data_IF_595346025760
#
_entry.id   IF_595346025760
#
_cell.length_a   1.000
_cell.length_b   1.000
_cell.length_c   1.000
_cell.angle_alpha   90.00
_cell.angle_beta   90.00
_cell.angle_gamma   90.00
#
_symmetry.space_group_name_H-M   'P 1'
#
loop_
_entity.id
_entity.type
_entity.pdbx_description
1 polymer ?
#
# COMPACT_ATOMS: atom_id res chain seq x y z
N UNK A 1 -53.86 -45.70 19.83
CA UNK A 1 -55.23 -45.28 19.32
C UNK A 1 -55.37 -43.93 19.42
N UNK A 2 -54.67 -43.03 18.63
CA UNK A 2 -55.40 -42.22 17.44
C UNK A 2 -56.74 -41.71 17.53
N UNK A 3 -56.64 -40.18 17.42
CA UNK A 3 -57.88 -39.18 17.72
C UNK A 3 -57.40 -37.70 17.17
N UNK A 4 -57.23 -37.73 16.53
CA UNK A 4 -56.94 -36.52 15.21
C UNK A 4 -58.15 -35.84 15.43
N UNK A 5 -57.82 -34.46 15.83
CA UNK A 5 -58.90 -32.92 15.61
C UNK A 5 -58.42 -32.67 14.60
N UNK A 6 -59.34 -32.12 13.76
CA UNK A 6 -59.20 -31.17 12.57
C UNK A 6 -59.35 -30.16 12.83
N UNK A 7 -58.48 -29.16 13.05
CA UNK A 7 -58.76 -27.32 12.77
C UNK A 7 -58.47 -26.69 11.67
N UNK A 8 -59.61 -26.03 11.47
CA UNK A 8 -59.74 -25.29 9.80
C UNK A 8 -59.45 -24.08 9.93
N UNK A 9 -58.53 -23.87 8.85
CA UNK A 9 -57.78 -22.47 8.68
C UNK A 9 -58.88 -21.47 8.21
N UNK A 10 -59.35 -20.68 8.88
CA UNK A 10 -60.06 -19.82 8.67
C UNK A 10 -58.96 -18.53 8.41
N UNK A 11 -59.48 -18.36 6.85
CA UNK A 11 -58.78 -17.36 5.93
C UNK A 11 -59.56 -16.00 6.01
N UNK A 12 -58.51 -15.12 6.94
CA UNK A 12 -58.61 -13.75 7.00
C UNK A 12 -58.16 -12.94 5.98
N UNK A 13 -59.36 -12.64 4.76
CA UNK A 13 -58.83 -11.42 3.98
C UNK A 13 -58.81 -10.00 4.58
N UNK A 14 -58.34 -9.01 5.08
CA UNK A 14 -58.61 -7.47 5.09
C UNK A 14 -57.92 -7.03 3.41
N UNK A 15 -58.38 -6.66 2.51
CA UNK A 15 -59.37 -5.37 2.46
C UNK A 15 -59.11 -4.33 3.35
N UNK A 16 -58.38 -3.40 2.39
CA UNK A 16 -58.83 -2.12 1.81
C UNK A 16 -58.81 -0.93 3.12
N UNK A 17 -58.19 0.05 2.41
CA UNK A 17 -58.23 1.33 2.80
C UNK A 17 -58.01 2.33 3.96
N UNK A 18 -56.88 3.06 4.09
CA UNK A 18 -56.60 3.91 5.21
C UNK A 18 -56.13 5.04 4.23
N UNK A 19 -56.57 5.84 3.54
CA UNK A 19 -56.57 7.60 3.64
C UNK A 19 -55.50 8.49 3.31
N UNK A 20 -55.29 8.73 2.21
CA UNK A 20 -54.98 10.04 2.11
C UNK A 20 -54.52 11.31 2.82
N UNK A 21 -53.69 11.23 3.86
CA UNK A 21 -53.72 12.59 4.35
C UNK A 21 -52.30 13.36 3.94
N UNK A 22 -52.41 14.35 3.07
CA UNK A 22 -51.91 15.45 2.95
C UNK A 22 -51.52 15.81 4.25
N UNK A 23 -50.21 15.66 5.10
CA UNK A 23 -49.41 17.02 6.46
C UNK A 23 -48.66 17.68 5.05
N UNK A 24 -48.29 19.25 5.44
CA UNK A 24 -47.39 20.11 5.06
C UNK A 24 -45.83 19.62 5.17
N UNK A 25 -45.26 19.24 4.22
CA UNK A 25 -44.01 19.33 4.61
C UNK A 25 -43.23 20.85 4.20
N UNK A 26 -43.33 21.72 5.61
CA UNK A 26 -42.83 22.71 5.94
C UNK A 26 -41.47 22.51 5.86
N UNK A 27 -40.54 23.14 4.84
CA UNK A 27 -39.20 23.66 4.97
C UNK A 27 -38.39 24.12 6.02
N UNK A 28 -37.45 23.17 6.02
CA UNK A 28 -36.63 23.61 7.09
C UNK A 28 -35.06 23.34 6.53
N UNK A 29 -34.53 24.42 6.29
CA UNK A 29 -33.12 24.19 5.58
C UNK A 29 -32.10 23.84 7.01
N UNK A 30 -30.89 22.86 6.00
CA UNK A 30 -30.32 22.46 4.96
C UNK A 30 -28.93 21.81 5.16
N UNK A 31 -28.73 20.71 4.44
CA UNK A 31 -28.12 20.35 4.07
C UNK A 31 -28.10 19.15 2.85
N UNK A 32 -27.72 19.22 1.45
CA UNK A 32 -28.60 18.59 0.33
C UNK A 32 -29.09 17.08 0.26
N UNK A 33 -29.43 16.63 -0.44
CA UNK A 33 -30.05 15.79 -0.24
C UNK A 33 -28.95 14.09 -1.25
N UNK A 34 -28.70 13.27 -1.04
CA UNK A 34 -28.30 12.16 -1.46
C UNK A 34 -27.34 12.24 -3.41
N UNK A 35 -28.27 12.95 -3.79
CA UNK A 35 -27.98 13.39 -5.27
C UNK A 35 -26.81 13.99 -5.56
N UNK A 36 -25.95 13.93 -4.60
CA UNK A 36 -23.99 14.23 -4.84
C UNK A 36 -23.39 12.89 -4.95
N UNK A 37 -23.64 12.25 -4.25
CA UNK A 37 -22.65 10.80 -4.18
C UNK A 37 -23.21 10.23 -5.90
N UNK A 38 -24.62 10.25 -6.52
CA UNK A 38 -24.75 9.91 -7.80
C UNK A 38 -23.09 11.07 -8.58
N UNK A 39 -23.51 12.41 -8.23
CA UNK A 39 -22.63 12.88 -9.51
C UNK A 39 -21.00 13.13 -9.18
N UNK A 40 -20.66 12.10 -8.09
CA UNK A 40 -19.44 11.81 -7.98
C UNK A 40 -18.67 10.79 -8.90
N UNK A 41 -19.52 10.08 -9.00
CA UNK A 41 -19.58 8.80 -9.88
C UNK A 41 -19.52 9.06 -11.63
N UNK A 42 -20.11 10.21 -11.81
CA UNK A 42 -20.46 10.58 -13.12
C UNK A 42 -19.44 11.30 -13.77
N UNK A 43 -18.35 12.13 -12.88
CA UNK A 43 -17.37 12.88 -13.27
C UNK A 43 -16.06 12.22 -13.42
N UNK A 44 -16.02 10.95 -12.41
CA UNK A 44 -14.76 9.73 -12.81
C UNK A 44 -14.91 9.55 -14.11
N UNK A 45 -15.64 8.87 -14.76
CA UNK A 45 -15.76 8.70 -16.21
C UNK A 45 -15.22 9.67 -16.94
N UNK A 46 -15.59 10.95 -17.07
CA UNK A 46 -15.54 11.88 -17.78
C UNK A 46 -14.10 12.58 -18.10
N UNK A 47 -12.97 12.15 -17.08
CA UNK A 47 -11.62 12.38 -16.83
C UNK A 47 -10.93 11.43 -17.48
N UNK A 48 -11.36 10.36 -18.40
CA UNK A 48 -10.46 9.10 -18.66
C UNK A 48 -10.42 10.14 -20.22
N UNK A 49 -11.13 10.73 -20.78
CA UNK A 49 -10.80 10.65 -22.48
C UNK A 49 -10.24 12.36 -22.71
N UNK A 50 -9.52 13.03 -21.36
CA UNK A 50 -9.24 14.32 -21.67
C UNK A 50 -7.75 14.47 -21.46
N UNK A 51 -6.71 13.31 -21.83
CA UNK A 51 -5.58 13.69 -21.63
C UNK A 51 -4.68 12.82 -22.86
N UNK A 52 -5.17 13.78 -24.45
CA UNK A 52 -3.84 13.94 -25.34
C UNK A 52 -4.30 15.32 -25.55
N UNK A 53 -3.41 16.26 -25.45
CA UNK A 53 -3.65 17.20 -26.27
C UNK A 53 -2.63 18.27 -25.50
N UNK A 54 -0.99 18.62 -25.41
CA UNK A 54 -0.55 19.89 -25.84
C UNK A 54 -0.19 20.54 -24.30
N UNK A 55 1.37 20.60 -24.08
CA UNK A 55 2.81 21.18 -25.43
C UNK A 55 2.74 22.67 -25.26
N UNK A 56 3.31 23.22 -23.74
CA UNK A 56 4.64 24.25 -24.03
C UNK A 56 3.56 25.51 -23.63
N UNK A 57 4.17 26.40 -23.37
CA UNK A 57 4.54 27.50 -23.04
C UNK A 57 5.16 28.10 -21.68
N UNK A 58 6.66 28.52 -21.70
CA UNK A 58 7.22 28.96 -20.37
C UNK A 58 6.51 30.75 -19.79
N UNK A 59 6.49 30.58 -19.32
CA UNK A 59 6.83 32.19 -18.54
C UNK A 59 7.24 32.32 -17.60
N UNK A 60 8.65 33.84 -18.21
CA UNK A 60 9.28 34.00 -17.14
C UNK A 60 8.92 35.14 -16.15
N UNK A 61 8.44 35.08 -15.01
CA UNK A 61 8.08 35.82 -13.74
C UNK A 61 8.75 35.74 -12.54
N UNK A 62 9.53 36.74 -12.07
CA UNK A 62 10.73 37.18 -11.27
C UNK A 62 8.90 37.29 -9.67
N UNK A 63 9.01 36.24 -9.22
CA UNK A 63 8.30 35.91 -7.67
C UNK A 63 9.45 36.85 -6.60
N UNK A 64 8.84 38.13 -6.23
CA UNK A 64 9.26 38.55 -5.22
C UNK A 64 9.51 37.85 -3.87
N UNK A 65 10.95 37.67 -3.34
CA UNK A 65 11.11 37.18 -2.09
C UNK A 65 10.41 37.25 -1.20
N UNK A 66 9.72 36.91 -0.23
CA UNK A 66 9.48 36.95 1.03
C UNK A 66 10.27 37.61 2.27
N UNK A 67 9.88 37.48 3.07
CA UNK A 67 10.69 38.57 3.99
C UNK A 67 10.71 37.22 5.25
N UNK A 68 11.63 37.62 5.86
CA UNK A 68 12.74 36.32 6.71
C UNK A 68 11.84 35.71 8.07
N UNK A 69 11.69 34.89 8.05
CA UNK A 69 11.36 33.72 9.18
C UNK A 69 11.88 34.02 10.50
N UNK A 70 11.49 34.51 11.86
CA UNK A 70 11.56 35.16 12.83
C UNK A 70 12.67 33.69 13.28
N UNK A 71 13.65 33.77 14.45
CA UNK A 71 14.85 32.57 15.17
C UNK A 71 13.75 31.90 15.44
N UNK A 72 13.90 30.18 15.64
CA UNK A 72 13.58 29.53 16.70
C UNK A 72 14.34 29.28 18.38
N UNK A 73 13.70 30.06 19.02
CA UNK A 73 13.90 29.63 20.54
C UNK A 73 14.29 28.32 20.67
N UNK A 74 15.83 28.35 21.31
CA UNK A 74 16.20 26.52 21.43
C UNK A 74 15.52 26.55 22.77
N UNK A 75 14.17 25.79 22.83
CA UNK A 75 14.08 25.25 23.93
C UNK A 75 14.85 23.94 24.90
N UNK A 76 15.34 23.91 25.88
CA UNK A 76 15.91 23.00 26.53
C UNK A 76 15.11 22.04 26.86
N UNK A 77 15.84 20.73 26.65
CA UNK A 77 15.41 19.19 27.35
C UNK A 77 15.86 19.25 28.48
N UNK A 78 14.99 18.69 29.29
CA UNK A 78 15.02 18.01 30.80
C UNK A 78 13.97 17.44 30.96
N UNK A 79 13.87 15.75 30.47
CA UNK A 79 12.94 14.96 31.04
C UNK A 79 13.93 13.33 31.20
N UNK A 80 13.68 12.82 32.39
CA UNK A 80 14.97 11.97 32.85
C UNK A 80 14.54 10.48 32.00
N UNK A 81 16.17 10.19 31.49
CA UNK A 81 15.98 8.81 30.77
C UNK A 81 16.43 8.21 31.56
N UNK A 82 16.16 7.17 32.90
CA UNK A 82 16.39 6.39 33.95
C UNK A 82 15.66 5.24 34.15
N UNK A 83 14.73 4.95 33.27
CA UNK A 83 13.44 3.65 33.86
C UNK A 83 13.74 3.11 32.70
N UNK A 84 14.34 3.00 31.65
CA UNK A 84 13.95 2.43 30.18
C UNK A 84 14.90 1.00 30.00
N UNK A 85 15.88 0.73 30.55
CA UNK A 85 17.17 -0.27 30.81
C UNK A 85 16.96 -1.00 31.70
N UNK A 86 15.64 -1.06 32.74
CA UNK A 86 15.67 -2.24 33.57
C UNK A 86 14.63 -3.01 32.90
N UNK A 87 13.82 -2.68 32.62
CA UNK A 87 12.81 -3.68 31.74
C UNK A 87 13.19 -4.69 30.31
N UNK A 88 14.46 -4.22 29.90
CA UNK A 88 14.89 -5.76 29.21
C UNK A 88 15.89 -6.62 29.73
N UNK A 89 16.04 -6.51 30.95
CA UNK A 89 17.19 -7.29 31.56
C UNK A 89 16.88 -8.27 32.13
N UNK A 90 15.21 -9.30 31.55
CA UNK A 90 15.27 -10.33 31.63
C UNK A 90 14.43 -11.49 30.77
N UNK A 91 15.59 -11.04 29.35
CA UNK A 91 15.00 -12.13 28.04
C UNK A 91 16.31 -12.46 27.10
N UNK A 92 17.36 -12.74 28.09
CA UNK A 92 18.29 -12.82 27.68
C UNK A 92 19.17 -13.99 28.01
N UNK A 93 18.50 -14.74 28.74
CA UNK A 93 19.22 -15.67 29.35
C UNK A 93 18.88 -17.29 28.59
N UNK A 94 18.49 -17.48 27.68
CA UNK A 94 18.26 -18.62 26.87
C UNK A 94 18.56 -18.80 25.70
N UNK A 95 19.35 -18.23 24.91
CA UNK A 95 19.71 -18.13 23.44
C UNK A 95 21.07 -17.40 23.31
N UNK A 96 22.25 -18.30 23.80
CA UNK A 96 23.52 -18.08 23.88
C UNK A 96 24.28 -18.43 22.75
N UNK A 97 23.90 -17.65 21.72
CA UNK A 97 25.24 -17.57 20.15
C UNK A 97 25.35 -16.76 20.11
N UNK A 98 26.51 -16.31 20.20
CA UNK A 98 27.51 -15.17 19.79
C UNK A 98 27.69 -15.34 17.85
N UNK A 99 27.09 -14.27 17.69
CA UNK A 99 28.04 -13.96 16.29
C UNK A 99 27.61 -12.58 15.85
N UNK A 100 28.72 -11.96 16.11
CA UNK A 100 27.98 -9.77 15.82
C UNK A 100 28.65 -9.80 14.72
N UNK A 101 27.37 -9.36 14.40
CA UNK A 101 27.12 -8.40 13.31
C UNK A 101 26.48 -7.20 13.37
N UNK A 102 27.04 -5.91 13.16
CA UNK A 102 26.02 -4.70 13.52
C UNK A 102 26.66 -3.83 12.98
N UNK A 103 27.16 -3.60 11.55
CA UNK A 103 27.72 -2.62 10.84
C UNK A 103 27.71 -2.82 9.75
N UNK A 104 26.47 -3.31 8.84
CA UNK A 104 26.50 -3.33 6.91
C UNK A 104 25.02 -3.38 7.12
N UNK A 105 24.22 -2.44 6.92
CA UNK A 105 23.10 -2.56 6.28
C UNK A 105 22.30 -0.88 6.07
N UNK A 106 22.95 -0.69 5.40
CA UNK A 106 22.68 0.69 5.18
C UNK A 106 22.76 0.94 3.25
N UNK A 107 23.05 -0.24 2.86
CA UNK A 107 22.88 0.24 1.25
C UNK A 107 21.90 -1.19 0.73
N UNK A 108 21.43 -1.31 0.75
CA UNK A 108 20.73 -2.79 0.35
C UNK A 108 19.16 -1.88 -0.20
N UNK A 109 18.82 -1.02 -1.09
CA UNK A 109 17.63 -0.71 -1.71
C UNK A 109 17.83 -0.01 -2.81
N UNK A 110 18.36 -0.80 -3.83
CA UNK A 110 18.19 -0.01 -5.50
C UNK A 110 19.34 -1.38 -6.06
N UNK A 111 18.05 -2.58 -6.19
CA UNK A 111 18.39 -3.51 -7.11
C UNK A 111 17.55 -4.21 -6.97
N UNK A 112 16.09 -4.24 -8.50
CA UNK A 112 14.96 -5.17 -8.67
C UNK A 112 14.45 -3.56 -9.34
N UNK A 113 14.84 -3.45 -10.85
CA UNK A 113 14.21 -3.17 -12.23
C UNK A 113 15.58 -2.57 -12.71
N UNK A 114 16.50 -3.72 -13.17
CA UNK A 114 17.14 -3.57 -14.57
C UNK A 114 17.60 -5.01 -15.25
N UNK A 115 16.28 -5.73 -15.41
CA UNK A 115 17.03 -7.05 -15.98
C UNK A 115 15.62 -6.76 -17.62
N UNK A 116 16.36 -6.09 -18.36
CA UNK A 116 15.77 -6.22 -19.76
C UNK A 116 16.44 -5.09 -21.14
N UNK A 117 17.44 -5.06 -20.73
CA UNK A 117 17.97 -4.56 -22.25
C UNK A 117 18.96 -5.51 -22.93
N UNK A 118 18.50 -6.40 -23.76
CA UNK A 118 19.49 -7.13 -24.46
C UNK A 118 20.43 -6.23 -25.73
N UNK A 119 21.88 -5.68 -25.14
CA UNK A 119 22.23 -4.96 -25.55
C UNK A 119 23.34 -5.80 -26.61
N UNK A 120 22.49 -5.16 -27.81
CA UNK A 120 23.51 -5.39 -29.46
C UNK A 120 24.91 -5.01 -29.18
N UNK A 121 25.30 -6.45 -28.50
CA UNK A 121 27.19 -6.02 -29.13
C UNK A 121 26.75 -7.27 -30.26
N UNK A 122 26.93 -6.08 -31.50
CA UNK A 122 27.92 -5.93 -32.37
C UNK A 122 29.08 -7.13 -32.59
N UNK A 123 29.52 -8.19 -33.37
CA UNK A 123 30.13 -8.93 -33.83
C UNK A 123 30.83 -7.52 -34.67
N UNK A 124 31.95 -6.76 -34.28
CA UNK A 124 32.93 -6.62 -35.46
C UNK A 124 34.31 -6.89 -35.26
N UNK A 125 35.07 -8.16 -35.78
CA UNK A 125 36.15 -7.95 -35.41
C UNK A 125 36.85 -8.71 -37.19
N UNK A 126 36.17 -7.56 -38.06
CA UNK A 126 38.01 -7.16 -38.37
C UNK A 126 38.49 -8.28 -38.78
N UNK A 127 38.91 -7.76 -40.49
CA UNK A 127 39.47 -8.29 -41.60
C UNK A 127 41.23 -8.02 -41.09
N UNK A 128 41.70 -9.08 -40.47
CA UNK A 128 43.54 -8.72 -40.26
C UNK A 128 44.16 -9.84 -41.34
N UNK A 129 43.66 -9.03 -42.52
CA UNK A 129 44.90 -9.63 -43.42
C UNK A 129 46.44 -8.50 -43.45
N UNK A 130 47.65 -8.97 -43.10
CA UNK A 130 48.75 -9.20 -43.48
C UNK A 130 49.51 -9.89 -43.01
N UNK A 131 49.98 -10.31 -43.94
CA UNK A 131 51.06 -10.82 -44.79
C UNK A 131 53.02 -10.64 -43.96
N UNK A 132 52.96 -11.55 -43.67
CA UNK A 132 54.56 -12.60 -43.85
C UNK A 132 54.82 -13.19 -44.51
N UNK A 133 55.13 -12.37 -45.79
CA UNK A 133 55.93 -13.45 -46.78
C UNK A 133 57.89 -13.49 -45.75
N UNK A 134 58.53 -14.04 -46.56
CA UNK A 134 59.75 -14.81 -46.40
C UNK A 134 60.09 -13.93 -45.14
N UNK A 135 61.08 -15.53 -44.47
CA UNK A 135 62.21 -15.93 -44.67
C UNK A 135 62.44 -17.29 -45.15
N UNK A 136 62.77 -17.78 -45.98
CA UNK A 136 63.64 -19.53 -46.26
C UNK A 136 64.75 -19.50 -46.64
N UNK A 137 65.67 -18.90 -45.81
CA UNK A 137 66.87 -18.78 -46.47
C UNK A 137 68.38 -19.84 -45.80
N UNK A 138 68.05 -21.20 -45.86
CA UNK A 138 68.42 -22.50 -45.65
C UNK A 138 68.26 -23.57 -46.72
N UNK A 139 69.59 -23.40 -47.92
CA UNK A 139 70.58 -23.85 -48.30
C UNK A 139 70.37 -25.38 -48.45
N UNK A 140 70.15 -25.87 -49.52
CA UNK A 140 70.83 -27.18 -50.13
C UNK A 140 71.76 -27.62 -49.35
N UNK A 141 71.57 -28.31 -47.85
CA UNK A 141 72.25 -29.40 -47.18
C UNK A 141 72.40 -30.70 -47.58
N UNK A 142 73.53 -31.08 -48.08
CA UNK A 142 74.19 -32.29 -48.54
C UNK A 142 73.31 -33.42 -47.84
N UNK A 143 72.60 -34.44 -48.76
CA UNK A 143 72.46 -35.53 -48.26
C UNK A 143 73.19 -36.51 -46.95
N UNK A 144 73.42 -36.21 -45.96
CA UNK A 144 73.96 -37.43 -45.19
C UNK A 144 73.04 -38.34 -44.75
N UNK A 145 74.14 -39.24 -45.35
CA UNK A 145 73.69 -40.90 -45.04
C UNK A 145 73.13 -41.47 -44.00
N UNK A 146 71.99 -41.34 -43.17
CA UNK A 146 71.14 -42.01 -42.11
C UNK A 146 72.30 -42.78 -42.03
N UNK A 147 72.58 -42.55 -40.44
CA UNK A 147 73.53 -43.18 -39.22
C UNK A 147 72.77 -43.65 -39.23
N UNK A 148 72.69 -45.35 -38.43
CA UNK A 148 71.48 -46.28 -38.18
C UNK A 148 70.98 -45.77 -36.51
N UNK A 149 71.72 -44.91 -36.05
CA UNK A 149 71.26 -44.63 -34.05
C UNK A 149 69.68 -44.11 -34.64
N UNK A 150 68.90 -43.18 -35.26
CA UNK A 150 67.96 -42.41 -35.78
C UNK A 150 66.70 -43.76 -35.68
N UNK A 151 66.99 -44.83 -35.90
CA UNK A 151 65.85 -46.13 -35.87
C UNK A 151 65.50 -46.96 -34.50
N UNK A 152 66.33 -46.25 -33.69
CA UNK A 152 65.97 -46.91 -32.60
C UNK A 152 65.36 -45.93 -31.82
N UNK A 153 66.12 -44.50 -31.73
CA UNK A 153 64.81 -43.73 -31.23
C UNK A 153 63.75 -43.44 -31.74
N UNK A 154 63.18 -43.83 -33.43
CA UNK A 154 62.04 -43.86 -33.73
C UNK A 154 61.43 -45.14 -33.40
N UNK A 155 61.69 -45.67 -32.40
CA UNK A 155 60.93 -47.25 -32.27
C UNK A 155 60.54 -46.87 -30.32
N UNK A 156 61.79 -46.27 -30.30
CA UNK A 156 61.04 -45.82 -28.47
C UNK A 156 60.10 -44.70 -28.83
N UNK A 157 60.22 -43.97 -29.84
CA UNK A 157 59.40 -42.35 -29.78
C UNK A 157 57.67 -43.56 -30.16
N UNK A 158 57.86 -44.32 -30.75
CA UNK A 158 56.53 -45.13 -31.18
C UNK A 158 56.12 -45.70 -30.19
N UNK A 159 56.60 -46.61 -29.66
CA UNK A 159 56.11 -47.02 -28.00
C UNK A 159 55.53 -45.71 -27.02
N UNK A 160 56.22 -44.71 -26.83
CA UNK A 160 55.41 -43.49 -26.07
C UNK A 160 54.35 -43.29 -26.63
N UNK A 161 54.47 -42.60 -27.72
CA UNK A 161 52.84 -42.04 -28.33
C UNK A 161 51.89 -43.53 -28.47
N UNK A 162 52.37 -44.51 -28.97
CA UNK A 162 51.18 -45.76 -28.37
C UNK A 162 50.07 -45.74 -26.92
N UNK A 163 51.54 -46.03 -26.09
CA UNK A 163 51.16 -45.46 -24.43
C UNK A 163 50.38 -43.85 -24.28
N UNK A 164 50.40 -43.22 -25.16
CA UNK A 164 49.69 -41.42 -24.97
C UNK A 164 48.39 -41.75 -25.61
N UNK A 165 48.47 -42.27 -26.56
CA UNK A 165 47.22 -42.75 -27.53
C UNK A 165 45.79 -43.96 -26.52
N UNK A 166 46.73 -44.76 -25.65
CA UNK A 166 45.73 -45.25 -24.48
C UNK A 166 45.33 -44.32 -23.67
N UNK A 167 46.31 -44.06 -22.80
CA UNK A 167 46.12 -42.68 -21.72
C UNK A 167 45.03 -41.89 -22.11
N UNK A 168 45.09 -41.31 -23.82
CA UNK A 168 43.98 -39.94 -24.45
C UNK A 168 42.66 -40.80 -24.58
N UNK A 169 42.41 -41.67 -24.60
CA UNK A 169 41.52 -43.05 -24.64
C UNK A 169 40.69 -43.17 -23.47
N UNK A 170 41.61 -43.72 -22.62
CA UNK A 170 40.77 -43.19 -20.83
C UNK A 170 40.50 -42.20 -20.53
N UNK A 171 41.30 -40.97 -20.80
CA UNK A 171 40.84 -39.40 -20.03
C UNK A 171 39.40 -39.45 -21.30
N UNK A 172 39.14 -40.20 -22.71
CA UNK A 172 38.05 -39.46 -23.12
C UNK A 172 36.81 -40.56 -22.83
N UNK A 173 37.08 -41.51 -22.64
CA UNK A 173 36.34 -42.14 -21.51
C UNK A 173 35.33 -41.98 -20.42
N UNK A 174 36.51 -41.36 -19.64
CA UNK A 174 36.02 -40.69 -17.92
C UNK A 174 35.54 -39.43 -17.97
N UNK A 175 36.01 -38.48 -19.38
CA UNK A 175 35.56 -36.97 -19.72
C UNK A 175 33.45 -37.47 -20.00
N UNK A 176 33.53 -38.35 -21.19
CA UNK A 176 32.24 -38.72 -21.34
C UNK A 176 31.41 -39.29 -20.44
N UNK A 177 31.62 -40.38 -19.12
CA UNK A 177 30.99 -40.92 -17.98
C UNK A 177 31.09 -39.20 -17.12
N UNK A 178 31.78 -38.59 -16.67
CA UNK A 178 31.81 -37.10 -16.06
C UNK A 178 30.76 -36.22 -16.80
N UNK A 179 30.34 -36.31 -17.35
CA UNK A 179 29.91 -35.36 -19.05
C UNK A 179 28.29 -36.07 -18.81
N UNK A 180 27.96 -37.15 -18.78
CA UNK A 180 26.57 -37.97 -18.22
C UNK A 180 26.35 -37.44 -16.73
N UNK A 181 26.90 -37.73 -15.62
CA UNK A 181 26.78 -37.34 -14.62
C UNK A 181 26.58 -35.79 -14.04
N UNK A 182 27.40 -35.00 -14.69
CA UNK A 182 27.15 -33.70 -14.83
C UNK A 182 25.82 -33.32 -15.61
N UNK A 183 25.17 -33.86 -16.45
CA UNK A 183 24.00 -34.05 -16.95
C UNK A 183 23.03 -34.18 -16.27
N UNK A 184 22.98 -35.37 -15.89
CA UNK A 184 22.06 -35.99 -14.59
C UNK A 184 21.84 -35.02 -13.36
N UNK A 185 22.93 -34.67 -13.14
CA UNK A 185 22.82 -33.52 -11.97
C UNK A 185 22.13 -32.48 -12.36
N UNK A 186 22.84 -31.78 -13.10
CA UNK A 186 21.65 -30.57 -13.68
C UNK A 186 20.03 -30.96 -13.76
N UNK A 187 19.82 -32.29 -14.07
CA UNK A 187 18.37 -32.30 -14.74
C UNK A 187 18.30 -32.59 -13.04
N UNK A 188 18.83 -33.42 -12.37
CA UNK A 188 17.83 -33.33 -10.83
C UNK A 188 18.04 -31.70 -10.21
N UNK A 189 18.85 -30.91 -10.38
CA UNK A 189 18.67 -29.72 -9.83
C UNK A 189 17.49 -29.08 -10.61
N UNK A 190 17.69 -28.77 -11.72
CA UNK A 190 16.08 -28.20 -12.49
C UNK A 190 14.80 -28.90 -11.79
N UNK A 191 14.95 -30.62 -11.77
CA UNK A 191 13.42 -30.64 -10.74
C UNK A 191 13.12 -30.08 -9.51
N UNK A 192 14.37 -30.31 -9.10
CA UNK A 192 14.54 -29.85 -7.27
C UNK A 192 14.13 -28.25 -7.49
N UNK A 193 14.47 -26.96 -8.40
CA UNK A 193 13.99 -25.99 -8.24
C UNK A 193 12.61 -26.13 -8.38
N UNK A 194 11.96 -26.29 -9.90
CA UNK A 194 10.85 -26.30 -10.07
C UNK A 194 9.82 -27.34 -9.00
N UNK A 195 10.53 -28.17 -8.07
CA UNK A 195 9.78 -28.61 -7.20
C UNK A 195 9.58 -27.36 -6.44
N UNK A 196 10.83 -26.62 -5.77
CA UNK A 196 10.45 -25.75 -5.17
C UNK A 196 9.71 -24.51 -5.07
N UNK A 197 10.13 -24.13 -6.76
CA UNK A 197 9.15 -22.91 -7.00
C UNK A 197 7.74 -23.12 -6.76
N UNK A 198 7.26 -24.49 -7.33
CA UNK A 198 5.52 -24.80 -7.17
C UNK A 198 5.47 -25.04 -5.25
N UNK A 199 6.44 -25.29 -4.44
CA UNK A 199 5.86 -25.39 -3.20
C UNK A 199 5.87 -23.56 -2.87
N UNK A 200 7.08 -23.30 -2.84
CA UNK A 200 7.06 -21.51 -2.64
C UNK A 200 5.75 -20.90 -3.23
N UNK A 201 5.37 -21.26 -4.45
CA UNK A 201 4.27 -20.91 -4.49
C UNK A 201 2.54 -21.06 -3.82
N UNK A 202 2.38 -22.30 -3.29
CA UNK A 202 1.48 -23.18 -2.44
C UNK A 202 1.81 -22.39 -1.35
N UNK A 203 2.39 -22.21 -0.44
CA UNK A 203 2.72 -21.57 0.22
C UNK A 203 2.56 -20.35 0.92
N UNK A 204 2.84 -19.27 -0.40
CA UNK A 204 2.64 -17.63 -0.54
C UNK A 204 1.04 -17.56 -0.80
N UNK A 205 0.36 -18.60 -1.37
CA UNK A 205 -1.03 -18.38 -1.22
C UNK A 205 -1.48 -18.95 -0.15
N UNK A 206 -1.05 -19.74 0.41
CA UNK A 206 -1.88 -20.31 1.82
C UNK A 206 -1.49 -18.85 2.49
N UNK A 207 -0.80 -18.55 2.28
CA UNK A 207 -0.38 -17.19 3.15
C UNK A 207 -1.21 -16.35 3.36
N UNK A 208 -1.49 -16.09 2.01
CA UNK A 208 -2.72 -14.98 1.72
C UNK A 208 -3.74 -15.38 2.18
N UNK A 209 -3.99 -16.40 2.14
CA UNK A 209 -5.56 -17.10 2.21
C UNK A 209 -5.60 -16.58 3.87
N UNK A 210 -4.89 -17.33 4.89
CA UNK A 210 -4.95 -16.95 6.40
C UNK A 210 -5.11 -15.32 6.52
N UNK A 211 -4.35 -14.32 6.08
CA UNK A 211 -3.90 -13.00 6.10
C UNK A 211 -5.44 -12.45 6.10
N UNK A 212 -6.42 -12.88 4.79
CA UNK A 212 -7.61 -12.45 4.30
C UNK A 212 -8.62 -13.17 5.39
N UNK A 213 -8.65 -14.28 5.95
CA UNK A 213 -9.09 -14.80 6.91
C UNK A 213 -8.86 -14.24 8.28
N UNK A 214 -7.62 -13.96 8.77
CA UNK A 214 -7.36 -12.88 9.66
C UNK A 214 -8.04 -11.46 9.63
N UNK A 215 -7.66 -11.05 8.75
CA UNK A 215 -8.04 -9.80 8.44
C UNK A 215 -10.28 -9.81 8.71
N UNK A 216 -10.15 -10.69 8.12
CA UNK A 216 -11.88 -11.01 8.32
C UNK A 216 -12.67 -10.92 9.79
N UNK A 217 -12.00 -11.92 10.29
CA UNK A 217 -12.37 -12.05 11.92
C UNK A 217 -12.21 -10.51 12.75
N UNK A 218 -10.86 -10.04 12.48
CA UNK A 218 -10.67 -8.97 12.73
C UNK A 218 -11.62 -7.99 12.61
N UNK A 219 -12.26 -7.35 11.65
CA UNK A 219 -13.59 -6.96 10.81
C UNK A 219 -14.53 -7.31 11.63
N UNK A 220 -15.05 -8.41 11.62
CA UNK A 220 -16.21 -9.33 12.39
C UNK A 220 -16.02 -9.02 13.84
N UNK A 221 -15.03 -9.09 14.56
CA UNK A 221 -15.46 -8.65 16.01
C UNK A 221 -15.28 -7.22 16.27
N UNK A 222 -14.48 -6.63 15.54
CA UNK A 222 -14.87 -4.63 15.13
C UNK A 222 -15.93 -4.37 14.73
N UNK A 223 -16.97 -4.93 14.25
CA UNK A 223 -18.07 -4.90 13.82
C UNK A 223 -18.81 -3.84 15.09
N UNK A 224 -19.08 -4.53 16.79
CA UNK A 224 -19.84 -4.10 17.32
C UNK A 224 -19.39 -3.05 18.12
N UNK A 225 -18.14 -2.77 17.82
CA UNK A 225 -17.84 -1.97 18.64
C UNK A 225 -17.82 -0.36 18.34
N UNK A 226 -17.53 0.27 19.37
CA UNK A 226 -17.41 1.90 19.27
C UNK A 226 -16.23 2.15 19.85
N UNK A 227 -16.27 3.28 19.12
CA UNK A 227 -14.58 4.21 20.10
C UNK A 227 -15.43 5.95 21.03
N UNK A 228 -15.66 5.70 21.83
CA UNK A 228 -15.99 6.88 22.61
C UNK A 228 -14.75 8.22 23.29
N UNK A 229 -15.23 8.98 22.87
CA UNK A 229 -13.90 9.98 23.08
C UNK A 229 -14.35 11.34 23.82
N UNK A 230 -13.39 11.86 25.20
CA UNK A 230 -13.68 13.03 25.50
C UNK A 230 -14.93 12.86 26.60
N UNK A 231 -14.91 11.55 27.05
CA UNK A 231 -15.76 11.57 28.48
C UNK A 231 -14.77 11.56 29.64
N UNK A 232 -15.13 11.99 30.77
CA UNK A 232 -14.33 12.56 31.87
C UNK A 232 -14.81 10.67 32.49
N UNK A 233 -12.83 10.45 32.75
CA UNK A 233 -12.87 8.88 34.24
C UNK A 233 -13.95 8.70 34.99
N UNK A 234 -14.65 9.96 35.67
CA UNK A 234 -15.31 9.61 36.58
C UNK A 234 -17.29 9.25 36.22
N UNK A 235 -17.38 9.38 35.07
CA UNK A 235 -18.55 9.33 34.68
C UNK A 235 -18.71 8.07 34.32
N UNK A 236 -17.67 7.65 33.90
CA UNK A 236 -17.53 5.60 33.12
C UNK A 236 -16.59 5.19 33.01
N UNK A 237 -16.70 5.10 34.93
CA UNK A 237 -15.40 3.74 35.60
C UNK A 237 -16.61 2.55 35.30
N UNK A 238 -17.70 2.53 34.65
CA UNK A 238 -18.12 1.12 34.84
C UNK A 238 -19.21 1.05 33.57
N UNK A 239 -19.89 0.16 33.35
CA UNK A 239 -20.31 -0.35 31.93
C UNK A 239 -21.85 0.26 31.92
N UNK A 240 -22.39 0.04 33.47
CA UNK A 240 -23.59 0.23 33.94
C UNK A 240 -23.41 2.07 33.60
N UNK A 241 -22.75 2.61 34.42
CA UNK A 241 -22.40 4.17 33.78
C UNK A 241 -22.76 4.51 32.77
N UNK A 242 -21.81 3.88 32.12
CA UNK A 242 -21.77 4.15 30.40
C UNK A 242 -23.28 3.53 29.67
N UNK A 243 -24.10 2.97 29.89
CA UNK A 243 -25.36 2.46 28.88
C UNK A 243 -26.31 3.19 29.81
N UNK A 244 -26.21 4.38 31.42
CA UNK A 244 -27.40 5.15 31.51
C UNK A 244 -27.01 6.66 30.60
N UNK A 245 -25.33 6.77 30.62
CA UNK A 245 -25.24 7.91 29.84
C UNK A 245 -25.76 7.88 28.58
N UNK A 246 -25.71 6.73 27.67
CA UNK A 246 -26.15 6.74 26.59
C UNK A 246 -27.52 6.70 26.48
N UNK A 247 -28.66 5.84 27.53
CA UNK A 247 -29.77 6.24 27.41
C UNK A 247 -30.28 7.69 27.59
N UNK A 248 -29.35 8.53 28.44
CA UNK A 248 -29.96 10.10 28.63
C UNK A 248 -29.52 10.76 27.49
N UNK A 249 -28.18 10.39 27.44
CA UNK A 249 -27.54 11.69 25.71
C UNK A 249 -28.15 11.12 24.66
N UNK A 250 -28.29 9.97 24.08
CA UNK A 250 -28.88 9.17 22.92
C UNK A 250 -30.35 8.74 22.64
N UNK A 251 -30.75 8.57 23.69
CA UNK A 251 -32.30 7.92 24.14
C UNK A 251 -32.60 6.51 23.58
N UNK A 252 -30.96 5.78 23.61
CA UNK A 252 -31.24 4.49 23.05
C UNK A 252 -30.36 3.34 24.18
N UNK A 253 -31.32 2.67 24.54
CA UNK A 253 -31.19 1.63 25.87
C UNK A 253 -30.13 0.17 24.68
N UNK A 254 -29.05 0.43 25.22
CA UNK A 254 -27.80 -0.54 24.95
C UNK A 254 -26.98 -1.31 26.43
N UNK A 255 -26.88 -2.79 25.54
CA UNK A 255 -26.25 -3.05 26.68
C UNK A 255 -24.67 -3.70 26.35
N UNK A 256 -23.67 -2.77 27.45
CA UNK A 256 -22.53 -3.04 26.74
C UNK A 256 -22.34 -4.71 27.39
N UNK A 257 -21.12 -4.81 26.58
CA UNK A 257 -20.38 -6.52 27.21
C UNK A 257 -19.18 -5.75 27.89
N UNK A 258 -18.75 -5.39 27.02
CA UNK A 258 -17.11 -5.12 28.14
C UNK A 258 -16.69 -3.51 27.70
N UNK A 259 -16.18 -3.53 28.18
CA UNK A 259 -15.23 -1.93 28.17
C UNK A 259 -13.82 -1.58 28.90
N UNK A 260 -12.87 -1.27 27.52
CA UNK A 260 -11.82 -0.94 27.92
C UNK A 260 -11.10 0.82 27.79
N UNK A 261 -10.35 1.39 29.05
CA UNK A 261 -9.62 2.45 28.29
C UNK A 261 -8.54 2.51 27.40
N UNK A 262 -8.62 3.33 26.94
CA UNK A 262 -7.26 3.00 26.08
C UNK A 262 -6.36 4.77 26.60
N UNK A 263 -5.43 5.26 26.64
CA UNK A 263 -4.54 5.85 26.92
C UNK A 263 -4.81 6.79 26.15
N UNK A 264 -4.57 8.24 26.83
CA UNK A 264 -5.35 9.41 26.00
C UNK A 264 -6.75 10.09 26.14
N UNK A 265 -7.43 9.42 27.34
CA UNK A 265 -8.90 9.97 27.59
C UNK A 265 -9.63 8.88 26.58
N UNK A 266 -9.39 7.90 26.03
CA UNK A 266 -10.31 6.97 24.62
C UNK A 266 -10.88 6.03 25.50
N UNK A 267 -12.45 5.69 25.57
CA UNK A 267 -12.81 4.58 26.07
C UNK A 267 -13.59 4.19 24.92
N UNK A 268 -13.04 2.45 24.84
CA UNK A 268 -13.46 1.73 23.54
C UNK A 268 -14.54 0.62 24.66
N UNK A 269 -15.55 0.61 23.91
CA UNK A 269 -16.75 -0.14 24.14
C UNK A 269 -16.68 -1.06 23.14
N UNK A 270 -16.72 -2.63 23.95
CA UNK A 270 -16.28 -4.09 23.18
C UNK A 270 -17.80 -4.68 22.97
N UNK A 271 -18.27 -4.77 21.65
CA UNK A 271 -19.35 -5.14 21.57
C UNK A 271 -20.39 -5.06 22.20
N UNK A 272 -21.09 -4.18 21.45
CA UNK A 272 -22.77 -3.95 21.73
C UNK A 272 -23.30 -5.07 21.16
N UNK A 273 -24.57 -5.37 21.83
CA UNK A 273 -25.64 -6.22 21.65
C UNK A 273 -25.94 -6.40 20.28
N UNK A 274 -26.08 -5.94 19.97
CA UNK A 274 -26.53 -6.10 18.61
C UNK A 274 -26.54 -5.01 17.66
N UNK A 275 -25.39 -4.79 16.34
CA UNK A 275 -25.19 -4.49 15.21
C UNK A 275 -25.97 -3.30 14.67
N UNK A 276 -27.62 -3.31 14.77
CA UNK A 276 -29.15 -2.61 14.71
C UNK A 276 -28.21 -1.49 16.01
N UNK A 277 -28.04 -1.95 16.97
CA UNK A 277 -27.91 -0.63 18.33
C UNK A 277 -27.16 0.38 18.10
N UNK A 278 -25.83 -0.34 17.55
CA UNK A 278 -24.77 0.32 16.96
C UNK A 278 -25.23 1.54 15.91
N UNK A 279 -26.04 0.90 14.78
CA UNK A 279 -25.79 1.69 13.86
C UNK A 279 -27.05 2.78 14.48
N UNK A 280 -27.82 2.60 15.37
CA UNK A 280 -28.87 3.84 15.93
C UNK A 280 -28.10 4.66 16.66
N UNK A 281 -26.73 4.27 17.54
CA UNK A 281 -25.63 5.14 18.05
C UNK A 281 -24.98 5.87 16.71
N UNK A 282 -24.68 5.33 16.05
CA UNK A 282 -23.93 6.19 15.02
C UNK A 282 -24.78 7.17 14.28
N UNK A 283 -26.03 7.02 13.81
CA UNK A 283 -27.07 7.97 14.02
C UNK A 283 -27.51 8.79 15.03
N UNK A 284 -27.87 8.47 15.95
CA UNK A 284 -28.02 9.55 17.02
C UNK A 284 -26.82 10.64 17.15
N UNK A 285 -25.88 10.00 16.98
CA UNK A 285 -24.30 10.79 17.39
C UNK A 285 -24.50 12.30 17.35
N UNK A 286 -25.22 12.82 16.18
CA UNK A 286 -25.01 14.13 15.95
C UNK A 286 -25.97 14.92 17.00
N UNK A 287 -26.57 14.46 17.97
CA UNK A 287 -27.14 14.68 19.06
C UNK A 287 -26.18 15.53 20.23
N UNK A 288 -24.96 14.92 20.12
CA UNK A 288 -24.26 15.12 20.90
C UNK A 288 -22.78 16.30 20.19
N UNK A 289 -22.99 17.07 19.01
CA UNK A 289 -22.34 17.86 18.65
C UNK A 289 -23.05 19.47 19.26
N UNK A 290 -24.35 19.39 19.12
CA UNK A 290 -25.46 20.03 19.45
C UNK A 290 -25.37 20.68 21.29
N UNK A 291 -25.04 19.80 21.90
CA UNK A 291 -24.95 19.97 23.33
C UNK A 291 -23.48 20.99 23.84
N UNK A 292 -24.23 22.05 24.08
CA UNK A 292 -22.68 22.84 24.62
C UNK A 292 -21.92 22.76 25.89
N UNK A 293 -20.58 22.57 25.74
CA UNK A 293 -19.90 22.44 27.00
C UNK A 293 -19.28 20.99 27.19
N UNK A 294 -19.64 20.01 26.79
CA UNK A 294 -19.17 18.70 26.19
C UNK A 294 -18.66 18.34 25.01
N UNK A 295 -17.25 18.08 24.72
CA UNK A 295 -16.83 17.73 23.36
C UNK A 295 -16.59 15.92 23.38
N UNK A 296 -17.84 14.92 23.48
CA UNK A 296 -17.74 13.99 23.44
C UNK A 296 -18.01 13.63 21.79
N UNK A 297 -17.09 12.71 21.62
CA UNK A 297 -17.19 12.23 19.72
C UNK A 297 -17.62 10.42 20.15
N UNK A 298 -18.51 9.96 19.03
CA UNK A 298 -18.37 8.50 18.95
C UNK A 298 -17.84 8.56 17.81
N UNK A 299 -16.96 7.65 17.26
CA UNK A 299 -16.57 7.12 16.19
C UNK A 299 -16.57 5.79 16.24
N UNK A 300 -16.19 4.78 14.84
CA UNK A 300 -16.34 3.36 14.54
C UNK A 300 -14.83 3.14 15.31
N UNK A 301 -14.61 1.73 15.79
CA UNK A 301 -13.51 1.10 15.98
C UNK A 301 -13.38 0.54 14.36
N UNK A 302 -12.33 1.16 13.66
CA UNK A 302 -12.21 0.56 12.48
C UNK A 302 -10.09 -0.26 12.79
N UNK A 303 -9.75 -0.65 11.18
CA UNK A 303 -8.70 -1.28 11.66
C UNK A 303 -7.50 -0.04 11.33
N UNK A 304 -6.27 -0.08 11.67
CA UNK A 304 -5.54 1.10 10.85
C UNK A 304 -5.58 1.49 9.38
N UNK A 305 -5.79 0.47 8.72
CA UNK A 305 -5.82 0.92 7.37
C UNK A 305 -6.91 1.29 7.18
N UNK A 306 -8.01 1.03 7.79
CA UNK A 306 -9.34 1.55 7.25
C UNK A 306 -9.52 3.19 7.66
N UNK A 307 -8.88 3.11 9.36
CA UNK A 307 -8.27 4.59 9.13
C UNK A 307 -7.49 5.84 8.62
N UNK A 308 -6.14 5.32 8.20
CA UNK A 308 -5.56 5.43 7.57
C UNK A 308 -6.62 6.04 5.91
N UNK A 309 -7.02 5.43 5.54
CA UNK A 309 -7.75 5.42 4.39
C UNK A 309 -8.80 6.58 4.76
N UNK A 310 -9.57 6.62 5.79
CA UNK A 310 -10.21 7.83 6.22
C UNK A 310 -10.13 9.03 6.32
N UNK A 311 -8.41 9.13 7.27
CA UNK A 311 -7.69 10.07 7.14
C UNK A 311 -7.46 10.73 5.54
N UNK A 312 -6.91 9.96 5.11
CA UNK A 312 -6.71 10.41 3.22
C UNK A 312 -8.05 10.82 2.50
N UNK A 313 -8.93 10.51 2.64
CA UNK A 313 -10.83 10.52 2.56
C UNK A 313 -10.91 12.20 3.01
N UNK A 314 -10.92 12.56 3.85
CA UNK A 314 -11.09 13.43 4.81
C UNK A 314 -10.21 14.71 4.58
N UNK A 315 -9.19 14.39 4.15
CA UNK A 315 -7.81 15.33 3.75
C UNK A 315 -8.06 15.73 1.95
N UNK A 316 -8.69 14.63 1.24
CA UNK A 316 -8.92 15.15 0.08
C UNK A 316 -10.11 15.95 -0.51
N UNK A 317 -11.29 15.40 1.00
CA UNK A 317 -12.37 16.28 1.14
C UNK A 317 -12.15 17.77 1.38
N UNK A 318 -11.35 17.89 1.98
CA UNK A 318 -11.12 19.74 2.65
C UNK A 318 -10.18 19.91 1.48
N UNK A 319 -9.19 19.57 0.60
CA UNK A 319 -8.73 20.02 -0.10
C UNK A 319 -9.57 20.33 -1.29
N UNK A 320 -10.83 19.74 -1.93
CA UNK A 320 -11.78 19.77 -2.69
C UNK A 320 -12.69 21.15 -2.22
N UNK A 321 -13.16 21.19 -0.86
CA UNK A 321 -13.56 22.20 -0.37
C UNK A 321 -13.26 24.08 -0.66
N UNK A 322 -11.98 23.14 -0.40
CA UNK A 322 -11.19 24.28 -0.38
C UNK A 322 -10.86 25.35 -1.64
N UNK A 323 -10.54 24.09 -2.94
CA UNK A 323 -10.91 24.62 -4.16
C UNK A 323 -12.46 25.25 -4.72
N UNK A 324 -13.46 24.68 -4.20
CA UNK A 324 -14.47 25.09 -4.52
C UNK A 324 -14.96 26.70 -4.00
N UNK A 325 -14.02 27.04 -2.74
CA UNK A 325 -14.66 28.03 -1.97
C UNK A 325 -13.32 29.23 -2.30
N UNK A 326 -12.43 28.64 -3.29
CA UNK A 326 -11.49 29.92 -4.10
C UNK A 326 -12.08 30.07 -5.26
N UNK A 327 -12.88 29.44 -5.69
CA UNK A 327 -13.81 29.46 -7.44
C UNK A 327 -14.95 30.63 -7.19
N UNK A 328 -15.79 30.16 -5.83
CA UNK A 328 -16.83 30.92 -5.55
C UNK A 328 -16.33 32.37 -4.95
N UNK A 329 -15.39 32.25 -4.63
CA UNK A 329 -14.65 33.64 -3.92
C UNK A 329 -14.14 34.67 -5.67
N UNK A 330 -13.38 34.23 -6.34
CA UNK A 330 -13.06 34.64 -7.57
C UNK A 330 -14.75 35.09 -8.55
N UNK A 331 -15.36 34.29 -8.78
CA UNK A 331 -16.60 34.42 -8.60
C UNK A 331 -17.09 35.44 -8.57
N UNK A 332 -16.91 35.85 -6.93
CA UNK A 332 -17.57 37.17 -6.52
C UNK A 332 -17.00 38.38 -6.51
N UNK A 333 -15.35 37.99 -7.00
CA UNK A 333 -14.58 39.58 -6.96
C UNK A 333 -14.88 39.89 -8.36
N UNK A 334 -14.82 39.04 -9.51
CA UNK A 334 -15.34 39.22 -10.67
C UNK A 334 -16.54 40.30 -10.75
N UNK A 335 -17.66 39.66 -10.29
CA UNK A 335 -18.93 40.57 -10.41
C UNK A 335 -19.29 41.40 -9.62
N UNK A 336 -18.03 42.04 -8.05
CA UNK A 336 -17.70 42.91 -7.58
C UNK A 336 -17.57 44.25 -8.85
N UNK A 337 -15.74 43.60 -9.66
CA UNK A 337 -15.20 44.72 -10.16
C UNK A 337 -16.20 44.92 -11.49
N UNK A 338 -16.87 44.12 -12.04
CA UNK A 338 -17.93 44.72 -13.20
C UNK A 338 -18.74 45.59 -12.73
N UNK A 339 -19.12 44.93 -11.48
CA UNK A 339 -20.02 46.49 -10.86
C UNK A 339 -19.41 47.77 -10.94
N UNK A 340 -18.40 47.72 -10.61
CA UNK A 340 -17.38 48.99 -9.92
C UNK A 340 -17.24 49.78 -11.18
N UNK A 341 -17.01 48.90 -12.61
CA UNK A 341 -16.54 49.24 -14.18
C UNK A 341 -18.18 50.16 -14.15
N UNK A 342 -19.34 49.25 -14.24
CA UNK A 342 -20.74 49.99 -15.13
C UNK A 342 -20.75 51.35 -14.04
N UNK A 343 -20.58 51.54 -12.57
CA UNK A 343 -20.66 52.37 -12.02
C UNK A 343 -20.09 53.89 -12.07
N UNK A 344 -18.86 53.49 -12.83
CA UNK A 344 -17.94 54.19 -12.97
C UNK A 344 -18.20 54.97 -14.19
N UNK A 345 -18.57 54.32 -15.45
CA UNK A 345 -19.06 55.04 -16.97
C UNK A 345 -20.49 55.87 -16.81
N UNK A 346 -21.25 55.38 -15.46
CA UNK A 346 -22.41 56.49 -15.15
C UNK A 346 -21.79 57.48 -14.87
N UNK A 347 -20.91 57.73 -14.18
CA UNK A 347 -20.50 58.77 -13.37
C UNK A 347 -19.75 59.95 -14.41
N UNK A 348 -19.23 59.04 -15.57
CA UNK A 348 -18.17 60.03 -16.49
C UNK A 348 -19.70 60.45 -17.60
N UNK A 349 -20.22 59.62 -17.67
CA UNK A 349 -21.43 59.96 -18.65
C UNK A 349 -22.47 61.32 -17.87
N UNK A 350 -22.60 61.01 -16.89
CA UNK A 350 -23.13 62.38 -16.08
C UNK A 350 -22.84 63.64 -15.86
N UNK A 351 -21.31 63.64 -16.16
CA UNK A 351 -20.16 64.56 -16.12
C UNK A 351 -20.24 65.31 -17.21
N UNK A 352 -20.55 64.82 -18.56
CA UNK A 352 -20.27 65.19 -19.63
C UNK A 352 -21.53 65.58 -20.63
N UNK A 353 -22.80 66.10 -20.28
CA UNK A 353 -23.89 67.01 -21.03
C UNK A 353 -23.84 68.17 -19.89
N UNK A 354 -22.87 68.49 -18.82
CA UNK A 354 -22.75 69.83 -18.63
C UNK A 354 -22.06 70.47 -19.13
#
# INVERSE_FOLDING_TARGET
MQGLTVGWWEEERHSSDTTARSAGFESQAGWPPMDVVLCAFRVVQKKGELRRGEGGRGWPGKVPRSPAAPPKEKGKKLVDRKNLTELIGHFSQVWGAKVGCSKVIKTMKKSDIESERDEDHKRKREEGRESEERINPFRKSKKVERSPVKKAMDEEMKKMLEKIMEDVGEIKEENRKMSRELEQLKSMMREKEEKWEREKMELKEKMKKLEEKVKEQEKRVRKRNIVVTGLYEEECENEKKLEKWMKAELEIEVRVKEMYKINGGKMIVEELESWGKKRKVMENKRKLREKKGKRVYIEDDLTKKERDIQRELRTLAKEERQKELRIQQAILQNQTERKKKTTGQKKENEHGEE
#
